data_IF_537212163553
#
_entry.id   IF_537212163553
#
_cell.length_a   1.000
_cell.length_b   1.000
_cell.length_c   1.000
_cell.angle_alpha   90.00
_cell.angle_beta   90.00
_cell.angle_gamma   90.00
#
_symmetry.space_group_name_H-M   'P 1'
#
loop_
_entity.id
_entity.type
_entity.pdbx_description
1 polymer ?
#
# COMPACT_ATOMS: atom_id res chain seq x y z
N UNK A 1 -21.32 -13.54 3.20
CA UNK A 1 -20.10 -12.44 3.39
C UNK A 1 -19.18 -13.30 3.87
N UNK A 2 -18.03 -13.23 3.97
CA UNK A 2 -16.48 -14.18 4.38
C UNK A 2 -15.16 -12.90 5.06
N UNK A 3 -16.05 -11.95 6.54
CA UNK A 3 -15.28 -10.80 6.59
C UNK A 3 -14.15 -11.43 6.86
N UNK A 4 -13.52 -12.63 7.49
CA UNK A 4 -12.06 -12.97 7.22
C UNK A 4 -11.26 -12.99 6.16
N UNK A 5 -11.93 -13.34 5.22
CA UNK A 5 -10.95 -13.44 3.55
C UNK A 5 -10.99 -12.00 3.51
N UNK A 6 -12.03 -11.49 3.57
CA UNK A 6 -12.02 -9.41 3.17
C UNK A 6 -10.80 -8.76 3.63
N UNK A 7 -10.86 -9.30 5.13
CA UNK A 7 -9.42 -8.57 6.02
C UNK A 7 -8.36 -9.46 5.17
N UNK A 8 -8.32 -10.47 5.49
CA UNK A 8 -6.84 -11.07 4.89
C UNK A 8 -6.56 -10.84 3.31
N UNK A 9 -7.23 -10.25 2.58
CA UNK A 9 -6.72 -10.08 1.34
C UNK A 9 -6.04 -8.24 1.45
N UNK A 10 -7.66 -8.13 1.88
CA UNK A 10 -6.35 -6.10 2.83
C UNK A 10 -5.16 -6.50 2.90
N UNK A 11 -4.87 -7.27 4.32
CA UNK A 11 -3.74 -6.99 4.64
C UNK A 11 -2.74 -7.30 3.48
N UNK A 12 -2.97 -8.49 2.94
CA UNK A 12 -1.97 -8.73 2.24
C UNK A 12 -1.31 -7.99 0.72
N UNK A 13 -2.86 -7.12 0.06
CA UNK A 13 -2.60 -6.11 -0.55
C UNK A 13 -1.68 -4.80 -0.11
N UNK A 14 -2.24 -4.09 1.35
CA UNK A 14 -1.68 -3.43 1.85
C UNK A 14 -0.11 -3.69 2.33
N UNK A 15 0.48 -5.15 2.79
CA UNK A 15 1.68 -5.19 2.47
C UNK A 15 2.51 -4.94 1.09
N UNK A 16 1.85 -5.25 0.03
CA UNK A 16 2.37 -5.65 -1.52
C UNK A 16 2.76 -4.04 -1.62
N UNK A 17 1.50 -3.04 -1.43
CA UNK A 17 1.57 -1.70 -1.67
C UNK A 17 2.70 -0.88 -0.44
N UNK A 18 2.64 -1.17 0.69
CA UNK A 18 4.05 -0.94 1.18
C UNK A 18 5.02 -1.14 0.84
N UNK A 19 5.68 -2.11 -0.16
CA UNK A 19 6.67 -1.99 -0.48
C UNK A 19 6.63 -1.60 -1.76
N UNK A 20 6.29 -1.51 -2.46
CA UNK A 20 5.66 -0.29 -4.03
C UNK A 20 5.96 1.41 -3.49
N UNK A 21 4.96 1.52 -2.34
CA UNK A 21 5.68 2.68 -1.62
C UNK A 21 6.94 2.90 -1.21
N UNK A 22 7.21 2.11 -0.05
CA UNK A 22 8.71 2.16 -0.22
C UNK A 22 9.92 2.39 -1.44
N UNK A 23 9.86 1.37 -2.49
CA UNK A 23 10.34 1.58 -3.46
C UNK A 23 10.31 2.95 -3.87
N UNK A 24 8.81 3.29 -4.27
CA UNK A 24 8.31 4.95 -4.77
C UNK A 24 8.98 5.94 -4.30
N UNK A 25 9.55 6.01 -2.97
CA UNK A 25 10.31 6.68 -2.76
C UNK A 25 11.63 6.62 -2.58
N UNK A 26 12.42 5.11 -2.79
CA UNK A 26 13.73 4.74 -3.31
C UNK A 26 14.03 5.50 -4.82
N UNK A 27 13.04 5.68 -5.33
CA UNK A 27 12.70 5.64 -6.63
C UNK A 27 13.17 7.12 -6.95
N UNK A 28 12.25 7.53 -6.47
CA UNK A 28 11.98 9.25 -6.25
C UNK A 28 13.38 10.03 -5.39
N UNK A 29 13.74 9.83 -5.01
CA UNK A 29 15.21 10.07 -4.07
C UNK A 29 16.65 10.03 -5.06
N UNK A 30 16.14 9.11 -6.53
CA UNK A 30 17.66 8.58 -7.27
C UNK A 30 18.00 9.74 -8.31
N UNK A 31 18.07 11.13 -8.47
CA UNK A 31 18.35 12.03 -9.07
C UNK A 31 19.87 13.29 -8.37
N UNK A 32 20.92 12.94 -9.06
CA UNK A 32 21.85 13.68 -9.03
C UNK A 32 22.42 14.34 -8.05
N UNK A 33 23.59 14.47 -7.62
CA UNK A 33 24.78 14.60 -7.11
C UNK A 33 24.53 14.80 -5.79
N UNK A 34 23.58 15.88 -5.25
CA UNK A 34 23.45 15.75 -4.16
C UNK A 34 22.21 16.27 -3.58
N UNK A 35 21.82 15.96 -2.24
CA UNK A 35 21.97 16.73 -1.51
C UNK A 35 21.92 14.97 0.23
N UNK A 36 23.20 15.33 0.89
CA UNK A 36 22.76 14.48 1.84
C UNK A 36 21.78 15.80 2.69
N UNK A 37 20.85 15.49 2.95
CA UNK A 37 19.87 15.88 3.64
C UNK A 37 19.62 15.56 5.25
N UNK A 38 20.47 15.88 5.58
CA UNK A 38 20.56 15.78 7.29
C UNK A 38 19.75 16.38 7.73
N UNK A 39 18.42 16.76 7.60
CA UNK A 39 17.55 17.36 7.69
C UNK A 39 16.53 16.38 8.73
N UNK A 40 15.90 16.68 9.52
CA UNK A 40 15.13 15.79 10.52
C UNK A 40 13.47 15.43 10.05
N UNK A 41 13.49 16.11 9.22
CA UNK A 41 12.03 16.42 8.09
C UNK A 41 11.62 15.48 7.07
N UNK A 42 13.20 14.95 6.54
CA UNK A 42 12.96 13.92 5.13
C UNK A 42 13.57 12.46 6.07
N UNK A 43 13.80 12.23 6.97
CA UNK A 43 14.40 11.14 7.64
C UNK A 43 12.48 10.42 7.72
N UNK A 44 11.50 10.85 7.80
CA UNK A 44 9.99 10.05 7.81
C UNK A 44 9.52 9.94 6.40
N UNK A 45 9.78 10.47 5.38
CA UNK A 45 9.57 10.32 3.82
C UNK A 45 9.51 9.29 3.84
N UNK A 46 10.57 8.01 3.93
CA UNK A 46 10.21 6.43 3.21
C UNK A 46 8.89 6.20 4.27
N UNK A 47 9.15 6.35 5.68
CA UNK A 47 7.41 5.92 6.44
C UNK A 47 6.81 6.27 6.05
N UNK A 48 6.45 7.40 5.34
CA UNK A 48 5.34 8.15 5.00
C UNK A 48 4.66 7.69 3.68
N UNK A 49 5.63 7.25 2.96
CA UNK A 49 5.53 6.36 1.50
C UNK A 49 4.59 4.97 1.57
N UNK A 50 5.68 4.77 2.81
CA UNK A 50 5.24 3.07 2.69
C UNK A 50 3.99 3.50 3.41
N UNK A 51 3.24 4.16 4.20
CA UNK A 51 2.44 3.88 4.91
C UNK A 51 1.06 4.54 3.74
N UNK A 52 1.51 5.25 3.05
CA UNK A 52 0.48 6.07 1.66
C UNK A 52 0.08 4.29 1.20
N UNK A 53 1.38 3.85 0.64
CA UNK A 53 1.59 2.14 -0.01
C UNK A 53 0.17 1.69 0.47
N UNK A 54 0.78 1.06 2.21
CA UNK A 54 -0.05 0.20 2.08
C UNK A 54 -1.56 0.65 2.77
N UNK A 55 -1.64 2.16 2.91
CA UNK A 55 -3.42 1.57 2.79
C UNK A 55 -4.16 2.51 1.71
N UNK A 56 -3.51 2.77 0.32
CA UNK A 56 -4.41 2.57 -0.64
C UNK A 56 -3.88 0.92 -1.05
N UNK A 57 -3.05 -0.25 -1.09
CA UNK A 57 -2.95 -1.27 -0.80
C UNK A 57 -4.18 -2.21 -0.23
N UNK A 58 -4.55 -1.84 1.16
CA UNK A 58 -5.66 -2.50 2.25
C UNK A 58 -6.95 -1.81 1.01
N UNK A 59 -7.21 -1.13 1.04
CA UNK A 59 -8.47 -0.38 0.19
C UNK A 59 -8.48 -1.07 -1.27
N UNK A 60 -7.48 -0.93 -1.98
CA UNK A 60 -7.73 -2.20 -3.39
C UNK A 60 -8.25 -3.43 -2.93
N UNK A 61 -7.39 -4.35 -1.70
CA UNK A 61 -7.54 -5.38 -1.20
C UNK A 61 -8.94 -5.72 -0.97
N UNK A 62 -9.34 -5.02 0.51
CA UNK A 62 -10.47 -5.07 0.73
C UNK A 62 -11.95 -4.77 -0.65
N UNK A 63 -11.31 -3.91 -1.65
CA UNK A 63 -12.48 -3.62 -2.49
C UNK A 63 -12.64 -4.99 -2.98
N UNK A 64 -11.61 -5.21 -3.39
CA UNK A 64 -11.81 -6.67 -4.66
C UNK A 64 -12.26 -7.56 -3.91
N UNK A 65 -11.85 -7.78 -3.13
CA UNK A 65 -12.27 -9.13 -2.36
C UNK A 65 -13.69 -8.85 -2.06
N UNK A 66 -14.32 -7.49 -1.56
CA UNK A 66 -15.62 -7.30 -1.47
C UNK A 66 -16.57 -7.51 -2.93
N UNK A 67 -15.94 -6.80 -3.94
CA UNK A 67 -16.62 -6.89 -5.34
C UNK A 67 -16.56 -8.22 -5.76
N UNK A 68 -15.82 -9.29 -5.53
CA UNK A 68 -15.96 -10.69 -5.30
C UNK A 68 -16.93 -11.61 -5.10
N UNK A 69 -17.24 -10.99 -3.55
CA UNK A 69 -18.32 -12.20 -2.92
C UNK A 69 -19.81 -11.57 -2.92
N UNK A 70 -19.75 -10.47 -3.54
CA UNK A 70 -20.93 -9.69 -3.99
C UNK A 70 -21.74 -10.23 -5.23
N UNK A 71 -20.48 -10.97 -6.68
CA UNK A 71 -20.64 -11.47 -7.32
C UNK A 71 -21.14 -12.79 -7.14
N UNK A 72 -20.28 -13.62 -6.17
CA UNK A 72 -20.23 -14.84 -5.70
C UNK A 72 -21.99 -15.35 -5.24
N UNK A 73 -22.19 -14.21 -4.78
CA UNK A 73 -23.77 -14.22 -4.31
C UNK A 73 -24.70 -14.16 -5.03
N UNK A 74 -24.62 -13.02 -6.50
CA UNK A 74 -25.64 -13.26 -7.36
C UNK A 74 -25.68 -14.03 -8.26
N UNK A 75 -24.59 -15.25 -8.45
CA UNK A 75 -24.72 -16.06 -8.83
C UNK A 75 -24.85 -17.36 -8.77
N UNK A 76 -25.05 -17.48 -7.35
CA UNK A 76 -25.75 -18.26 -6.40
C UNK A 76 -27.13 -17.93 -6.20
#
# INVERSE_FOLDING_TARGET
MNIRLIIFSGIITAFIGAVIGLAAAQIGQRSFDQLKYESPYYKDLHKKYSLIGASLGFIIGVGQECVREMKAQREE
#
